data_IF_772766618578
#
_entry.id   IF_772766618578
#
_cell.length_a   1.000
_cell.length_b   1.000
_cell.length_c   1.000
_cell.angle_alpha   90.00
_cell.angle_beta   90.00
_cell.angle_gamma   90.00
#
_symmetry.space_group_name_H-M   'P 1'
#
loop_
_entity.id
_entity.type
_entity.pdbx_description
1 polymer ?
#
# COMPACT_ATOMS: atom_id res chain seq x y z
N UNK A 1 -21.78 -115.05 -42.17
CA UNK A 1 -23.15 -114.49 -42.30
C UNK A 1 -23.01 -114.53 -44.00
N UNK A 2 -23.21 -115.59 -44.79
CA UNK A 2 -23.14 -115.88 -45.82
C UNK A 2 -24.69 -115.69 -46.85
N UNK A 3 -24.52 -114.20 -47.08
CA UNK A 3 -25.74 -114.08 -47.83
C UNK A 3 -24.96 -114.69 -49.45
N UNK A 4 -26.08 -115.45 -50.07
CA UNK A 4 -26.01 -115.74 -51.39
C UNK A 4 -25.56 -114.48 -52.30
N UNK A 5 -24.46 -115.11 -52.94
CA UNK A 5 -23.69 -114.67 -54.16
C UNK A 5 -24.44 -115.10 -54.83
N UNK A 6 -25.55 -114.28 -55.68
CA UNK A 6 -25.98 -114.22 -56.96
C UNK A 6 -24.64 -113.91 -57.92
N UNK A 7 -24.46 -115.16 -58.68
CA UNK A 7 -23.24 -115.67 -59.58
C UNK A 7 -23.96 -114.27 -60.74
N UNK A 8 -23.45 -113.25 -60.26
CA UNK A 8 -23.46 -112.30 -61.29
C UNK A 8 -22.94 -112.73 -62.48
N UNK A 9 -23.45 -112.66 -63.42
CA UNK A 9 -22.44 -113.45 -65.11
C UNK A 9 -21.38 -112.06 -65.28
N UNK A 10 -20.43 -112.39 -65.74
CA UNK A 10 -19.51 -111.52 -66.24
C UNK A 10 -19.86 -110.54 -67.14
N UNK A 11 -21.36 -110.60 -67.66
CA UNK A 11 -21.60 -109.67 -68.88
C UNK A 11 -22.96 -109.07 -68.19
N UNK A 12 -23.09 -108.97 -66.56
CA UNK A 12 -24.16 -108.51 -65.89
C UNK A 12 -23.45 -107.67 -64.62
N UNK A 13 -22.20 -107.29 -64.98
CA UNK A 13 -21.80 -106.49 -63.49
C UNK A 13 -22.18 -104.91 -64.13
N UNK A 14 -23.03 -104.38 -63.39
CA UNK A 14 -23.42 -102.83 -63.32
C UNK A 14 -22.99 -101.76 -62.29
N UNK A 15 -23.57 -100.77 -62.21
CA UNK A 15 -23.45 -99.84 -61.08
C UNK A 15 -24.06 -100.21 -59.84
N UNK A 16 -25.26 -100.86 -59.57
CA UNK A 16 -25.92 -101.31 -58.77
C UNK A 16 -25.54 -102.22 -57.89
N UNK A 17 -24.75 -103.10 -58.90
CA UNK A 17 -24.23 -104.32 -57.90
C UNK A 17 -22.48 -104.35 -58.05
N UNK A 18 -21.99 -102.94 -58.31
CA UNK A 18 -20.14 -102.67 -58.13
C UNK A 18 -20.55 -103.09 -56.49
N UNK A 19 -20.84 -102.18 -55.33
CA UNK A 19 -21.12 -102.70 -54.43
C UNK A 19 -20.63 -103.56 -53.64
N UNK A 20 -21.15 -104.80 -54.08
CA UNK A 20 -21.18 -106.38 -53.58
C UNK A 20 -20.19 -106.95 -54.32
N UNK A 21 -19.64 -106.61 -55.45
CA UNK A 21 -18.92 -107.18 -56.38
C UNK A 21 -17.25 -106.60 -55.70
N UNK A 22 -17.02 -105.87 -55.86
CA UNK A 22 -15.61 -104.85 -55.83
C UNK A 22 -15.20 -104.45 -54.53
N UNK A 23 -15.73 -105.85 -53.77
CA UNK A 23 -15.12 -105.83 -52.23
C UNK A 23 -13.60 -106.88 -51.90
N UNK A 24 -13.28 -106.97 -50.69
CA UNK A 24 -12.23 -107.72 -50.68
C UNK A 24 -12.68 -109.37 -50.58
N UNK A 25 -12.18 -110.15 -51.66
CA UNK A 25 -12.23 -111.47 -52.34
C UNK A 25 -13.85 -111.75 -53.44
N UNK A 26 -14.37 -110.40 -53.33
CA UNK A 26 -15.43 -110.66 -54.27
C UNK A 26 -15.30 -111.02 -55.31
N UNK A 27 -13.90 -110.48 -56.23
CA UNK A 27 -13.51 -110.65 -57.63
C UNK A 27 -13.45 -112.37 -57.76
N UNK A 28 -12.96 -113.14 -56.98
CA UNK A 28 -12.60 -114.58 -56.84
C UNK A 28 -13.46 -115.72 -57.66
N UNK A 29 -14.79 -115.80 -57.27
CA UNK A 29 -15.82 -116.65 -57.88
C UNK A 29 -15.49 -116.20 -59.44
N UNK A 30 -15.12 -114.90 -60.07
CA UNK A 30 -15.51 -114.52 -61.36
C UNK A 30 -13.73 -115.13 -61.92
N UNK A 31 -13.06 -115.45 -61.50
CA UNK A 31 -11.12 -116.03 -61.66
C UNK A 31 -11.73 -117.40 -61.63
N UNK A 32 -12.59 -117.98 -60.66
CA UNK A 32 -12.38 -119.33 -60.76
C UNK A 32 -13.38 -120.22 -61.84
N UNK A 33 -14.44 -119.27 -62.14
CA UNK A 33 -15.49 -119.09 -63.07
C UNK A 33 -14.46 -119.42 -64.06
N UNK A 34 -13.76 -118.43 -64.84
CA UNK A 34 -12.87 -117.97 -66.19
C UNK A 34 -11.98 -119.72 -66.27
N UNK A 35 -11.23 -119.97 -65.16
CA UNK A 35 -10.27 -120.71 -64.53
C UNK A 35 -11.07 -122.66 -64.89
N UNK A 36 -12.56 -122.19 -64.37
CA UNK A 36 -13.06 -124.01 -64.94
C UNK A 36 -13.29 -123.75 -66.34
N UNK A 37 -13.46 -122.66 -66.64
CA UNK A 37 -14.38 -122.67 -68.01
C UNK A 37 -12.94 -123.09 -69.56
N UNK A 38 -11.51 -122.74 -68.83
CA UNK A 38 -10.18 -122.61 -69.47
C UNK A 38 -9.53 -123.91 -69.33
N UNK A 39 -9.79 -124.67 -68.28
CA UNK A 39 -9.13 -125.80 -67.62
C UNK A 39 -9.58 -127.24 -68.36
N UNK A 40 -11.47 -127.20 -68.46
CA UNK A 40 -11.91 -128.16 -68.55
C UNK A 40 -11.56 -128.52 -70.02
N UNK A 41 -11.08 -128.44 -71.16
CA UNK A 41 -10.42 -128.73 -72.19
C UNK A 41 -8.93 -128.64 -72.31
N UNK A 42 -8.28 -129.85 -72.79
CA UNK A 42 -7.17 -130.09 -73.36
C UNK A 42 -6.99 -130.21 -74.81
N UNK A 43 -6.51 -128.24 -76.06
CA UNK A 43 -6.56 -128.87 -77.00
C UNK A 43 -5.41 -129.74 -77.46
N UNK A 44 -5.08 -130.19 -78.75
CA UNK A 44 -4.00 -130.85 -79.40
C UNK A 44 -2.89 -129.93 -79.87
N UNK A 45 -2.49 -128.67 -79.13
CA UNK A 45 -1.53 -128.33 -79.84
C UNK A 45 -0.29 -128.89 -81.46
N UNK A 46 -0.62 -130.53 -81.72
CA UNK A 46 0.36 -130.74 -82.84
C UNK A 46 -0.74 -130.32 -84.09
N UNK A 47 -1.92 -129.91 -83.94
CA UNK A 47 -2.95 -129.84 -85.07
C UNK A 47 -3.27 -128.28 -85.28
N UNK A 48 -3.80 -127.48 -86.28
CA UNK A 48 -3.55 -126.19 -86.24
C UNK A 48 -4.95 -125.96 -85.48
N UNK A 49 -5.57 -126.38 -85.53
CA UNK A 49 -6.92 -126.71 -85.07
C UNK A 49 -7.16 -126.36 -83.60
N UNK A 50 -6.33 -127.42 -82.37
CA UNK A 50 -5.96 -127.13 -81.26
C UNK A 50 -5.35 -125.65 -80.80
N UNK A 51 -4.21 -125.52 -81.42
CA UNK A 51 -4.04 -124.27 -81.46
C UNK A 51 -4.53 -122.99 -81.83
N UNK A 52 -5.49 -122.96 -82.39
CA UNK A 52 -6.49 -122.02 -82.89
C UNK A 52 -7.42 -122.15 -81.64
N UNK A 53 -7.92 -123.48 -81.19
CA UNK A 53 -8.29 -123.71 -79.80
C UNK A 53 -8.02 -122.58 -78.30
N UNK A 54 -6.79 -123.17 -78.26
CA UNK A 54 -5.59 -122.14 -77.85
C UNK A 54 -6.12 -120.59 -77.37
N UNK A 55 -5.84 -119.97 -78.43
CA UNK A 55 -5.90 -119.16 -79.25
C UNK A 55 -7.44 -118.17 -78.43
N UNK A 56 -7.90 -118.96 -79.14
CA UNK A 56 -9.47 -118.53 -78.89
C UNK A 56 -10.24 -118.54 -77.02
N UNK A 57 -9.28 -119.47 -76.19
CA UNK A 57 -9.42 -119.44 -74.74
C UNK A 57 -8.60 -118.72 -74.24
N UNK A 58 -7.24 -118.07 -74.56
CA UNK A 58 -6.84 -116.99 -74.09
C UNK A 58 -7.44 -115.64 -74.11
N UNK A 59 -8.38 -115.43 -75.88
CA UNK A 59 -9.00 -114.20 -76.11
C UNK A 59 -10.45 -114.55 -74.73
N UNK A 60 -11.02 -115.31 -75.06
CA UNK A 60 -12.29 -115.23 -73.57
C UNK A 60 -11.20 -115.27 -72.14
N UNK A 61 -10.42 -115.13 -71.95
CA UNK A 61 -9.61 -115.04 -70.58
C UNK A 61 -9.33 -113.42 -70.66
N UNK A 62 -9.13 -112.89 -71.50
CA UNK A 62 -8.52 -111.62 -71.90
C UNK A 62 -10.20 -110.66 -72.14
N UNK A 63 -11.11 -111.38 -72.50
CA UNK A 63 -12.38 -111.00 -72.67
C UNK A 63 -13.35 -110.60 -71.23
N UNK A 64 -13.06 -111.66 -70.53
CA UNK A 64 -13.71 -111.66 -69.11
C UNK A 64 -12.69 -110.45 -68.30
N UNK A 65 -11.76 -110.75 -68.42
CA UNK A 65 -10.64 -109.84 -67.73
C UNK A 65 -11.20 -108.12 -67.75
N UNK A 66 -11.45 -107.81 -69.23
CA UNK A 66 -12.40 -106.27 -69.29
C UNK A 66 -12.92 -106.10 -68.90
N UNK A 67 -14.07 -107.26 -69.08
CA UNK A 67 -15.08 -107.01 -68.37
C UNK A 67 -15.36 -106.61 -67.04
N UNK A 68 -14.73 -107.17 -66.05
CA UNK A 68 -14.60 -107.16 -64.66
C UNK A 68 -13.65 -105.53 -64.70
N UNK A 69 -12.88 -105.57 -64.82
CA UNK A 69 -11.71 -104.58 -64.75
C UNK A 69 -12.35 -102.86 -65.25
N UNK A 70 -13.13 -103.07 -66.16
CA UNK A 70 -13.78 -101.71 -66.73
C UNK A 70 -14.74 -100.76 -66.06
N UNK A 71 -15.60 -101.51 -65.42
CA UNK A 71 -16.96 -101.40 -64.72
C UNK A 71 -16.05 -101.68 -63.06
N UNK A 72 -15.06 -101.73 -62.85
CA UNK A 72 -14.33 -101.43 -61.43
C UNK A 72 -13.37 -100.60 -61.34
N UNK A 73 -13.34 -99.93 -62.29
CA UNK A 73 -12.28 -98.51 -62.48
C UNK A 73 -12.92 -97.58 -62.71
N UNK A 74 -14.74 -97.70 -63.02
CA UNK A 74 -15.49 -96.63 -62.98
C UNK A 74 -16.03 -96.58 -61.52
N UNK A 75 -16.49 -97.59 -60.99
CA UNK A 75 -16.83 -97.90 -59.69
C UNK A 75 -15.87 -96.98 -58.78
N UNK A 76 -14.27 -97.44 -59.19
CA UNK A 76 -13.32 -96.77 -57.84
C UNK A 76 -13.19 -95.03 -58.16
N UNK A 77 -13.58 -94.53 -59.52
CA UNK A 77 -13.16 -93.22 -59.66
C UNK A 77 -14.47 -92.66 -59.05
N UNK A 78 -15.84 -93.28 -59.10
CA UNK A 78 -16.56 -92.46 -58.33
C UNK A 78 -16.68 -92.64 -56.38
N UNK A 79 -15.94 -93.53 -56.38
CA UNK A 79 -16.29 -93.57 -55.01
C UNK A 79 -14.76 -92.85 -54.38
N UNK A 80 -13.73 -92.28 -55.17
CA UNK A 80 -12.52 -91.53 -54.91
C UNK A 80 -13.45 -89.82 -55.28
N UNK A 81 -14.46 -89.47 -55.87
CA UNK A 81 -15.14 -88.56 -56.48
C UNK A 81 -16.34 -88.31 -55.07
N UNK A 82 -16.75 -89.37 -54.40
CA UNK A 82 -17.73 -89.11 -53.30
C UNK A 82 -17.32 -88.00 -52.01
N UNK A 83 -15.96 -88.18 -51.48
CA UNK A 83 -15.73 -87.11 -50.54
C UNK A 83 -15.53 -86.32 -50.47
N UNK A 84 -15.29 -85.26 -51.95
CA UNK A 84 -15.14 -84.11 -52.09
C UNK A 84 -16.75 -83.38 -52.56
N UNK A 85 -17.24 -84.33 -52.93
CA UNK A 85 -18.99 -84.14 -53.41
C UNK A 85 -19.50 -83.97 -51.86
N UNK A 86 -19.28 -84.84 -50.88
CA UNK A 86 -19.98 -84.84 -49.31
C UNK A 86 -19.08 -83.59 -48.67
N UNK A 87 -17.69 -83.83 -48.71
CA UNK A 87 -17.36 -82.71 -47.96
C UNK A 87 -17.79 -81.26 -48.34
N UNK A 88 -18.33 -80.94 -49.79
CA UNK A 88 -19.09 -79.26 -50.30
C UNK A 88 -20.12 -79.60 -49.68
N UNK A 89 -21.08 -80.57 -49.54
CA UNK A 89 -22.37 -80.61 -49.05
C UNK A 89 -22.37 -79.80 -47.94
N UNK A 90 -21.59 -81.00 -46.94
CA UNK A 90 -21.37 -80.22 -45.60
C UNK A 90 -21.11 -79.06 -45.22
N UNK A 91 -20.11 -78.55 -46.01
CA UNK A 91 -19.75 -77.47 -45.84
C UNK A 91 -20.72 -76.44 -45.99
N UNK A 92 -21.39 -76.46 -47.08
CA UNK A 92 -22.82 -75.59 -47.66
C UNK A 92 -23.63 -75.57 -47.09
N UNK A 93 -24.09 -76.75 -46.16
CA UNK A 93 -24.76 -77.25 -44.90
C UNK A 93 -24.26 -76.19 -43.67
N UNK A 94 -23.41 -76.13 -43.40
CA UNK A 94 -23.06 -75.52 -42.03
C UNK A 94 -23.03 -74.19 -42.35
N UNK A 95 -22.53 -73.57 -43.12
CA UNK A 95 -22.45 -72.14 -43.51
C UNK A 95 -23.98 -71.86 -43.04
N UNK A 96 -24.55 -72.16 -44.00
CA UNK A 96 -25.97 -71.83 -44.40
C UNK A 96 -26.64 -71.87 -42.92
N UNK A 97 -26.73 -73.06 -42.38
CA UNK A 97 -27.08 -73.10 -41.26
C UNK A 97 -26.30 -72.05 -39.73
N UNK A 98 -25.12 -71.74 -40.00
CA UNK A 98 -24.85 -70.69 -39.51
C UNK A 98 -25.18 -69.29 -39.80
N UNK A 99 -25.48 -68.96 -40.68
CA UNK A 99 -26.05 -67.84 -41.25
C UNK A 99 -27.60 -67.48 -40.80
N UNK A 100 -28.48 -68.97 -41.41
CA UNK A 100 -29.77 -68.83 -40.36
C UNK A 100 -30.04 -68.71 -39.76
N UNK A 101 -29.15 -69.21 -38.51
CA UNK A 101 -28.92 -68.98 -36.89
C UNK A 101 -28.20 -67.26 -36.51
N UNK A 102 -27.55 -67.16 -37.27
CA UNK A 102 -27.36 -65.64 -36.81
C UNK A 102 -28.61 -64.56 -37.44
N UNK A 103 -29.08 -64.80 -38.96
CA UNK A 103 -29.98 -64.38 -38.95
C UNK A 103 -30.90 -64.48 -38.27
N UNK A 104 -32.08 -65.63 -37.88
CA UNK A 104 -32.90 -65.42 -36.57
C UNK A 104 -32.73 -64.93 -35.14
N UNK A 105 -31.43 -64.92 -35.25
CA UNK A 105 -30.80 -64.26 -33.83
C UNK A 105 -31.06 -62.71 -33.44
N UNK A 106 -30.42 -62.24 -35.32
CA UNK A 106 -30.12 -60.29 -35.38
C UNK A 106 -31.40 -60.04 -34.75
N UNK A 107 -32.60 -59.78 -35.16
CA UNK A 107 -33.79 -58.96 -34.10
C UNK A 107 -33.61 -59.12 -33.22
N UNK A 108 -33.28 -59.79 -32.21
CA UNK A 108 -33.27 -59.91 -31.00
C UNK A 108 -31.65 -59.56 -29.77
N UNK A 109 -29.99 -59.40 -30.80
CA UNK A 109 -29.55 -59.08 -30.70
C UNK A 109 -29.90 -56.99 -30.78
N UNK A 110 -30.09 -57.28 -32.14
CA UNK A 110 -30.28 -55.52 -32.82
C UNK A 110 -31.39 -54.87 -31.44
N UNK A 111 -32.24 -55.24 -30.60
CA UNK A 111 -33.24 -55.00 -29.70
C UNK A 111 -32.15 -55.12 -28.40
N UNK A 112 -31.55 -55.96 -27.94
CA UNK A 112 -30.54 -56.14 -26.70
C UNK A 112 -29.86 -54.43 -27.10
N UNK A 113 -29.15 -54.65 -28.00
CA UNK A 113 -28.39 -52.99 -28.31
C UNK A 113 -28.76 -51.67 -28.27
N UNK A 114 -30.15 -51.71 -28.46
CA UNK A 114 -31.40 -50.65 -28.74
C UNK A 114 -31.25 -50.37 -27.22
N UNK A 115 -31.82 -51.28 -26.59
CA UNK A 115 -32.39 -50.90 -25.33
C UNK A 115 -31.36 -50.88 -24.18
N UNK A 116 -29.91 -51.50 -24.57
CA UNK A 116 -29.35 -51.20 -23.39
C UNK A 116 -28.56 -49.44 -23.88
N UNK A 117 -28.79 -49.22 -24.97
CA UNK A 117 -28.47 -47.50 -25.70
C UNK A 117 -29.45 -46.92 -24.92
N UNK A 118 -30.31 -47.64 -24.83
CA UNK A 118 -32.07 -46.39 -24.51
C UNK A 118 -31.97 -46.50 -22.89
N UNK A 119 -31.24 -47.35 -21.95
CA UNK A 119 -31.38 -47.48 -20.59
C UNK A 119 -29.93 -46.56 -20.62
N UNK A 120 -28.30 -46.56 -21.15
CA UNK A 120 -27.77 -46.01 -20.88
C UNK A 120 -27.54 -44.46 -21.20
N UNK A 121 -28.76 -44.43 -21.97
CA UNK A 121 -29.19 -42.73 -22.58
C UNK A 121 -30.10 -42.08 -20.89
N UNK A 122 -30.78 -42.82 -20.35
CA UNK A 122 -31.50 -42.04 -19.43
C UNK A 122 -30.76 -42.37 -17.93
N UNK A 123 -30.04 -43.01 -17.84
CA UNK A 123 -28.81 -43.25 -16.75
C UNK A 123 -27.54 -42.08 -17.06
N UNK A 124 -27.45 -41.40 -17.97
CA UNK A 124 -26.54 -40.20 -18.65
C UNK A 124 -27.41 -39.16 -18.06
N UNK A 125 -28.48 -39.07 -18.65
CA UNK A 125 -29.65 -37.55 -18.23
C UNK A 125 -29.40 -37.51 -17.11
N UNK A 126 -29.82 -38.85 -16.31
CA UNK A 126 -29.70 -39.02 -14.52
C UNK A 126 -28.96 -38.09 -13.44
N UNK A 127 -27.65 -38.97 -14.28
CA UNK A 127 -26.14 -38.17 -14.25
C UNK A 127 -26.17 -36.90 -14.12
N UNK A 128 -26.65 -36.13 -14.90
CA UNK A 128 -26.51 -34.51 -15.76
C UNK A 128 -27.55 -33.94 -15.24
N UNK A 129 -28.62 -34.38 -14.38
CA UNK A 129 -29.67 -34.04 -13.46
C UNK A 129 -28.85 -33.81 -11.63
N UNK A 130 -27.90 -34.67 -11.56
CA UNK A 130 -27.51 -35.12 -9.89
C UNK A 130 -26.28 -34.42 -9.85
N UNK A 131 -25.75 -33.57 -11.37
CA UNK A 131 -24.24 -32.70 -11.16
C UNK A 131 -25.14 -31.01 -10.88
N UNK A 132 -23.99 -31.35 -9.36
CA UNK A 132 -24.72 -29.92 -8.47
C UNK A 132 -23.31 -29.00 -7.95
N UNK A 133 -22.41 -29.01 -9.07
CA UNK A 133 -21.00 -28.93 -8.54
C UNK A 133 -21.25 -27.23 -8.46
N UNK A 134 -20.94 -26.43 -7.87
CA UNK A 134 -20.83 -24.88 -7.93
C UNK A 134 -20.06 -24.57 -7.26
N UNK A 135 -18.68 -24.73 -6.68
CA UNK A 135 -17.09 -24.58 -6.53
C UNK A 135 -17.18 -23.23 -7.02
N UNK A 136 -16.82 -22.65 -8.01
CA UNK A 136 -16.24 -21.60 -8.66
C UNK A 136 -17.65 -20.59 -9.59
N UNK A 137 -18.92 -21.11 -8.62
CA UNK A 137 -20.14 -20.38 -9.78
C UNK A 137 -20.33 -19.85 -8.63
N UNK A 138 -20.58 -18.03 -9.31
CA UNK A 138 -21.61 -17.09 -8.66
C UNK A 138 -22.99 -17.12 -8.38
N UNK A 139 -23.72 -16.15 -7.50
CA UNK A 139 -24.84 -16.37 -7.28
C UNK A 139 -26.07 -16.28 -8.80
N UNK A 140 -25.64 -15.23 -9.66
CA UNK A 140 -26.41 -15.46 -10.82
C UNK A 140 -25.84 -16.43 -11.85
N UNK A 141 -24.55 -17.42 -11.31
CA UNK A 141 -24.86 -18.37 -12.43
C UNK A 141 -25.54 -19.68 -11.95
N UNK A 142 -25.53 -19.66 -10.50
CA UNK A 142 -26.13 -20.89 -9.54
C UNK A 142 -27.90 -20.55 -10.00
N UNK A 143 -28.31 -19.45 -9.97
CA UNK A 143 -29.67 -18.86 -10.57
C UNK A 143 -30.13 -19.19 -11.83
N UNK A 144 -29.02 -19.29 -12.92
CA UNK A 144 -28.89 -19.92 -14.31
C UNK A 144 -29.10 -21.13 -14.70
N UNK A 145 -28.26 -22.28 -13.58
CA UNK A 145 -28.46 -23.59 -13.41
C UNK A 145 -29.63 -23.45 -12.35
N UNK A 146 -30.36 -23.52 -11.59
CA UNK A 146 -31.44 -23.73 -10.92
C UNK A 146 -32.49 -23.39 -12.19
N UNK A 147 -32.64 -22.14 -13.42
CA UNK A 147 -33.68 -21.99 -14.13
C UNK A 147 -33.65 -23.06 -15.50
N UNK A 148 -32.68 -23.02 -15.78
CA UNK A 148 -32.50 -24.15 -17.26
C UNK A 148 -32.86 -25.88 -16.40
N UNK A 149 -32.54 -26.35 -14.99
CA UNK A 149 -32.96 -27.20 -14.15
C UNK A 149 -34.06 -26.89 -14.34
N UNK A 150 -34.92 -25.87 -13.98
CA UNK A 150 -36.46 -26.03 -13.65
C UNK A 150 -37.01 -25.73 -15.43
N UNK A 151 -36.38 -25.78 -16.17
CA UNK A 151 -37.25 -25.63 -17.53
C UNK A 151 -37.23 -27.46 -17.67
N UNK A 152 -36.44 -28.13 -17.39
CA UNK A 152 -36.11 -29.13 -18.27
C UNK A 152 -37.42 -30.28 -17.49
N UNK A 153 -38.43 -30.52 -18.89
CA UNK A 153 -39.64 -30.95 -18.71
C UNK A 153 -39.74 -32.87 -18.13
N UNK A 154 -39.59 -33.33 -16.95
CA UNK A 154 -39.45 -34.61 -16.67
C UNK A 154 -40.91 -35.17 -17.37
N UNK A 155 -40.95 -36.08 -18.22
CA UNK A 155 -42.19 -36.40 -18.49
C UNK A 155 -42.26 -37.97 -18.88
N UNK A 156 -42.94 -38.75 -19.76
CA UNK A 156 -42.85 -39.40 -20.22
C UNK A 156 -42.08 -40.67 -21.34
N UNK A 157 -41.48 -39.98 -21.68
CA UNK A 157 -40.10 -39.73 -22.60
C UNK A 157 -38.83 -40.21 -21.90
N UNK A 158 -39.24 -40.28 -20.36
CA UNK A 158 -38.00 -41.29 -19.50
C UNK A 158 -38.46 -42.65 -19.06
N UNK A 159 -39.52 -42.79 -19.35
CA UNK A 159 -40.31 -44.31 -19.32
C UNK A 159 -40.12 -44.61 -17.82
N UNK A 160 -39.42 -45.83 -17.25
CA UNK A 160 -39.07 -46.50 -16.22
C UNK A 160 -38.00 -45.46 -15.41
N UNK A 161 -38.16 -44.31 -15.70
CA UNK A 161 -36.93 -43.63 -15.04
C UNK A 161 -37.80 -42.43 -14.55
N UNK A 162 -39.02 -42.09 -15.19
CA UNK A 162 -39.47 -40.68 -15.02
C UNK A 162 -39.50 -41.03 -13.68
N UNK A 163 -40.04 -41.71 -12.60
CA UNK A 163 -40.54 -41.16 -10.90
C UNK A 163 -38.80 -41.08 -10.60
N UNK A 164 -37.63 -41.36 -11.08
CA UNK A 164 -36.63 -41.19 -10.26
C UNK A 164 -36.11 -39.98 -10.76
N UNK A 165 -35.96 -39.44 -12.14
CA UNK A 165 -35.62 -38.17 -12.70
C UNK A 165 -36.17 -37.42 -11.95
N UNK A 166 -37.80 -37.17 -11.34
CA UNK A 166 -38.61 -36.33 -11.06
C UNK A 166 -37.42 -36.38 -9.52
N UNK A 167 -37.36 -36.95 -8.57
CA UNK A 167 -36.55 -37.66 -7.15
C UNK A 167 -35.13 -36.38 -7.20
N UNK A 168 -34.60 -36.87 -8.56
CA UNK A 168 -33.34 -36.77 -8.49
C UNK A 168 -33.02 -35.07 -8.87
N UNK A 169 -34.25 -34.50 -9.98
CA UNK A 169 -34.39 -33.11 -10.24
C UNK A 169 -34.69 -32.20 -8.66
N UNK A 170 -35.43 -32.76 -8.19
CA UNK A 170 -36.07 -32.21 -6.83
C UNK A 170 -34.97 -31.70 -5.68
N UNK A 171 -34.46 -33.16 -5.89
CA UNK A 171 -33.23 -33.27 -4.75
C UNK A 171 -31.71 -32.11 -5.22
N UNK A 172 -31.94 -32.18 -6.31
CA UNK A 172 -31.01 -30.96 -7.44
C UNK A 172 -31.03 -29.91 -7.25
N UNK A 173 -32.36 -29.66 -7.11
CA UNK A 173 -32.89 -28.01 -7.09
C UNK A 173 -32.76 -27.75 -5.70
N UNK A 174 -33.06 -29.02 -4.59
CA UNK A 174 -32.87 -28.76 -2.96
C UNK A 174 -31.46 -27.63 -3.01
N UNK A 175 -30.78 -28.37 -3.13
CA UNK A 175 -29.27 -28.55 -3.22
C UNK A 175 -28.11 -27.27 -3.85
N UNK A 176 -28.79 -26.67 -4.95
CA UNK A 176 -28.36 -25.73 -5.74
C UNK A 176 -29.66 -24.12 -5.49
N UNK A 177 -30.31 -24.63 -4.43
CA UNK A 177 -31.44 -23.34 -4.00
C UNK A 177 -30.79 -23.33 -2.63
N UNK A 178 -29.99 -23.94 -1.84
CA UNK A 178 -29.10 -23.83 -0.87
C UNK A 178 -27.67 -23.39 -1.04
N UNK A 179 -27.17 -23.84 -1.87
CA UNK A 179 -25.68 -23.08 -2.40
C UNK A 179 -26.16 -21.51 -2.84
N UNK A 180 -27.06 -21.40 -3.61
CA UNK A 180 -27.91 -19.82 -4.05
C UNK A 180 -27.63 -19.37 -2.78
N UNK A 181 -28.69 -20.04 -1.63
CA UNK A 181 -29.21 -18.76 -0.98
C UNK A 181 -27.64 -18.50 -0.15
N UNK A 182 -26.23 -19.49 0.17
CA UNK A 182 -25.39 -19.15 1.03
C UNK A 182 -24.72 -18.18 -0.29
N UNK A 183 -24.20 -18.34 -1.63
CA UNK A 183 -23.70 -17.51 -2.34
C UNK A 183 -24.05 -16.38 -2.31
N UNK A 184 -25.33 -15.06 -1.78
CA UNK A 184 -26.09 -14.24 -1.80
C UNK A 184 -25.61 -13.78 -0.64
N UNK A 185 -25.37 -14.34 0.27
CA UNK A 185 -25.15 -14.23 1.45
C UNK A 185 -23.72 -13.78 1.49
N UNK A 186 -22.75 -14.80 1.13
CA UNK A 186 -21.67 -14.11 0.80
C UNK A 186 -21.35 -13.00 -0.04
N UNK A 187 -21.56 -12.46 -1.28
CA UNK A 187 -21.69 -11.89 -1.91
C UNK A 187 -22.35 -10.36 -1.40
N UNK A 188 -23.55 -10.54 -0.74
CA UNK A 188 -24.24 -9.46 0.18
C UNK A 188 -23.28 -8.66 1.16
N UNK A 189 -22.42 -9.71 1.65
CA UNK A 189 -21.90 -9.18 2.85
C UNK A 189 -20.39 -8.75 2.00
N UNK A 190 -20.08 -9.26 1.38
CA UNK A 190 -18.84 -8.84 0.36
C UNK A 190 -19.20 -7.23 -0.14
N UNK A 191 -20.24 -6.95 -0.62
CA UNK A 191 -20.81 -6.06 -1.23
C UNK A 191 -20.68 -4.67 0.03
N UNK A 192 -21.41 -5.21 1.14
CA UNK A 192 -21.79 -4.54 2.45
C UNK A 192 -20.40 -4.02 2.89
N UNK A 193 -19.17 -4.94 3.20
CA UNK A 193 -18.21 -5.04 3.76
C UNK A 193 -17.55 -3.96 2.67
N UNK A 194 -17.34 -3.63 1.41
CA UNK A 194 -17.06 -2.54 0.52
C UNK A 194 -17.57 -1.53 0.86
N UNK A 195 -18.61 -1.17 0.91
CA UNK A 195 -19.37 -0.29 1.36
C UNK A 195 -18.81 0.53 2.47
N UNK A 196 -18.52 0.08 3.62
CA UNK A 196 -18.26 0.22 4.87
C UNK A 196 -17.39 0.54 4.92
N UNK A 197 -16.01 -0.10 4.02
CA UNK A 197 -14.70 0.17 3.75
C UNK A 197 -14.60 1.94 2.78
N UNK A 198 -15.45 1.99 2.10
CA UNK A 198 -15.55 3.40 1.61
C UNK A 198 -16.09 4.47 2.31
N UNK A 199 -17.18 3.82 2.88
CA UNK A 199 -17.67 5.27 4.16
C UNK A 199 -16.23 5.47 4.75
N UNK A 200 -15.74 4.42 5.20
CA UNK A 200 -14.61 5.06 6.92
C UNK A 200 -13.80 5.88 6.02
N UNK A 201 -13.49 5.72 4.42
CA UNK A 201 -12.27 5.90 3.75
C UNK A 201 -12.51 7.24 3.90
N UNK A 202 -13.85 7.58 3.07
CA UNK A 202 -14.25 9.14 2.75
C UNK A 202 -14.39 10.00 4.06
N UNK A 203 -14.73 8.95 5.31
CA UNK A 203 -15.17 10.12 6.67
C UNK A 203 -13.56 10.20 7.21
N UNK A 204 -12.39 9.54 6.88
CA UNK A 204 -11.22 9.94 7.08
C UNK A 204 -10.80 11.05 6.33
N UNK A 205 -11.57 11.48 5.20
CA UNK A 205 -11.12 12.25 4.88
C UNK A 205 -11.24 13.49 4.66
N UNK A 206 -12.42 13.15 5.00
CA UNK A 206 -12.99 14.47 5.58
C UNK A 206 -12.86 15.21 7.11
N UNK A 207 -12.39 14.37 7.91
CA UNK A 207 -11.42 14.44 8.64
C UNK A 207 -10.36 15.13 8.89
N UNK A 208 -9.32 14.42 8.13
CA UNK A 208 -8.40 14.85 7.48
C UNK A 208 -8.50 16.44 6.80
N UNK A 209 -9.54 16.82 6.07
CA UNK A 209 -9.68 17.68 4.89
C UNK A 209 -10.21 19.44 6.32
N UNK A 210 -11.28 18.45 7.29
CA UNK A 210 -11.05 19.52 8.21
C UNK A 210 -10.24 19.81 9.59
N UNK A 211 -9.39 18.83 9.73
CA UNK A 211 -8.43 19.03 10.96
C UNK A 211 -7.54 20.06 9.94
N UNK A 212 -7.32 20.10 8.60
CA UNK A 212 -6.16 21.28 7.58
C UNK A 212 -7.11 22.44 7.44
N UNK A 213 -8.44 22.19 7.54
CA UNK A 213 -9.34 23.89 7.91
C UNK A 213 -8.85 24.48 8.73
N UNK A 214 -9.39 23.72 9.88
CA UNK A 214 -8.76 24.24 11.44
C UNK A 214 -7.42 24.16 11.78
N UNK A 215 -6.52 23.81 11.36
CA UNK A 215 -4.85 24.51 11.14
C UNK A 215 -5.01 25.49 10.48
N UNK A 216 -5.52 25.61 9.50
CA UNK A 216 -4.89 26.51 8.62
C UNK A 216 -5.65 28.17 9.26
N UNK A 217 -7.17 27.84 10.21
CA UNK A 217 -8.01 28.89 10.48
C UNK A 217 -7.14 29.34 12.15
N UNK A 218 -6.63 28.28 12.68
CA UNK A 218 -5.64 28.32 14.04
C UNK A 218 -4.31 29.36 13.80
N UNK A 219 -3.71 28.92 12.79
CA UNK A 219 -2.20 29.39 11.95
C UNK A 219 -2.71 30.97 11.68
N UNK A 220 -3.76 30.93 10.71
CA UNK A 220 -4.25 32.65 10.31
C UNK A 220 -4.65 33.27 11.91
N UNK A 221 -4.62 32.79 12.84
CA UNK A 221 -5.33 33.31 13.96
C UNK A 221 -4.37 33.68 14.99
N UNK A 222 -2.91 33.19 15.12
CA UNK A 222 -2.03 33.15 15.65
C UNK A 222 -0.98 33.97 14.98
N UNK A 223 -1.03 33.94 13.31
CA UNK A 223 -0.03 34.78 12.85
C UNK A 223 -0.85 36.40 12.60
N UNK A 224 -2.43 36.45 13.15
CA UNK A 224 -3.29 37.87 12.93
C UNK A 224 -2.78 37.86 14.43
N UNK A 225 -2.69 37.32 15.61
CA UNK A 225 -2.45 37.90 16.76
C UNK A 225 -0.79 38.16 17.19
N UNK A 226 -0.17 37.47 16.72
CA UNK A 226 1.09 37.78 16.66
C UNK A 226 1.65 39.50 15.78
N UNK A 227 1.21 39.06 14.69
CA UNK A 227 1.13 40.80 14.05
C UNK A 227 0.60 41.78 15.10
N UNK A 228 -0.73 41.36 15.06
CA UNK A 228 -1.20 42.67 16.57
C UNK A 228 -0.48 43.28 17.71
N UNK A 229 -0.31 41.99 17.81
CA UNK A 229 1.29 42.38 19.14
C UNK A 229 2.66 42.71 18.90
N UNK A 230 2.81 42.39 17.81
CA UNK A 230 3.78 43.26 17.05
C UNK A 230 3.67 44.73 17.43
N UNK A 231 2.55 45.05 16.55
CA UNK A 231 2.28 46.12 16.03
C UNK A 231 2.75 47.07 17.18
N UNK A 232 1.57 46.43 18.36
CA UNK A 232 1.16 46.98 19.67
C UNK A 232 2.57 47.29 20.50
N UNK A 233 3.43 46.26 20.18
CA UNK A 233 4.90 46.63 20.90
C UNK A 233 5.52 47.56 20.16
N UNK A 234 5.49 48.14 18.56
CA UNK A 234 6.15 49.06 18.00
C UNK A 234 5.58 50.20 18.06
N UNK A 235 3.98 50.58 18.56
CA UNK A 235 3.47 51.57 19.27
C UNK A 235 4.07 51.75 20.33
N UNK A 236 4.21 51.26 21.26
CA UNK A 236 4.49 51.27 22.67
C UNK A 236 6.21 52.11 22.86
N UNK A 237 6.84 50.95 21.32
CA UNK A 237 8.29 51.39 21.94
C UNK A 237 8.38 52.92 20.86
N UNK A 238 7.54 53.23 20.22
CA UNK A 238 7.58 54.60 19.40
C UNK A 238 7.60 55.42 20.38
N UNK A 239 6.15 55.08 21.08
CA UNK A 239 6.10 56.32 22.47
C UNK A 239 6.83 56.10 23.63
N UNK A 240 7.44 55.50 23.63
CA UNK A 240 8.46 55.42 24.54
C UNK A 240 9.35 55.95 24.08
N UNK A 241 10.43 55.82 22.98
CA UNK A 241 11.26 56.68 22.17
C UNK A 241 10.83 58.39 22.15
N UNK A 242 9.51 58.16 21.50
CA UNK A 242 8.52 59.90 22.09
C UNK A 242 9.10 60.48 23.19
N UNK A 243 8.42 59.65 24.16
CA UNK A 243 9.07 60.00 25.68
C UNK A 243 10.43 60.63 26.16
N UNK A 244 10.98 59.52 25.91
CA UNK A 244 12.61 59.51 25.43
C UNK A 244 13.19 60.80 25.68
N UNK A 245 12.87 60.92 24.29
CA UNK A 245 13.35 62.46 23.04
C UNK A 245 12.38 63.12 24.02
N UNK A 246 11.54 63.46 24.53
CA UNK A 246 10.76 64.90 25.06
C UNK A 246 11.52 64.93 26.61
N UNK A 247 11.59 63.68 27.35
CA UNK A 247 12.47 64.12 28.80
C UNK A 247 14.10 64.54 27.96
N UNK A 248 14.65 64.05 27.32
CA UNK A 248 15.62 64.42 27.03
C UNK A 248 16.14 65.88 26.25
N UNK A 249 14.84 66.36 25.51
CA UNK A 249 14.98 67.72 25.21
C UNK A 249 14.51 68.85 26.79
N UNK A 250 13.54 68.03 27.33
CA UNK A 250 13.31 68.87 28.42
C UNK A 250 14.40 68.97 29.42
N UNK A 251 15.42 68.27 29.66
CA UNK A 251 16.60 68.25 30.74
C UNK A 251 17.67 68.75 30.05
N UNK A 252 17.79 68.94 28.63
CA UNK A 252 18.48 70.04 27.92
C UNK A 252 18.00 71.79 28.32
N UNK A 253 17.03 71.81 27.50
CA UNK A 253 16.21 73.16 27.93
C UNK A 253 16.39 73.23 29.74
N UNK A 254 16.15 72.87 30.62
CA UNK A 254 16.45 72.57 31.84
C UNK A 254 17.96 73.33 32.29
N UNK A 255 18.40 72.66 31.57
CA UNK A 255 19.90 72.54 32.18
C UNK A 255 20.51 73.94 30.93
N UNK A 256 20.29 74.26 30.15
CA UNK A 256 20.28 76.13 29.68
C UNK A 256 19.59 76.60 30.60
N UNK A 257 18.69 76.58 31.22
CA UNK A 257 17.71 77.07 32.29
C UNK A 257 18.52 77.78 33.57
N UNK A 258 18.63 76.13 33.78
CA UNK A 258 19.91 76.54 35.55
C UNK A 258 21.12 77.34 35.22
N UNK A 259 21.74 77.28 33.81
CA UNK A 259 22.56 77.85 33.27
C UNK A 259 22.62 79.48 33.29
N UNK A 260 21.52 79.84 32.74
CA UNK A 260 21.27 80.70 32.70
C UNK A 260 21.08 81.63 34.01
N UNK A 261 20.20 81.12 34.95
CA UNK A 261 20.05 80.85 36.18
C UNK A 261 21.33 81.53 37.26
N UNK A 262 22.16 80.46 36.99
CA UNK A 262 24.17 80.43 37.43
C UNK A 262 24.32 82.13 36.85
N UNK A 263 24.18 82.03 35.40
CA UNK A 263 24.41 83.38 35.26
C UNK A 263 24.06 84.89 35.69
N UNK A 264 22.78 84.70 35.81
CA UNK A 264 22.23 86.10 36.33
C UNK A 264 22.44 85.80 38.42
N UNK A 265 22.18 85.03 39.07
CA UNK A 265 22.84 85.06 40.19
C UNK A 265 24.37 85.13 40.09
N UNK A 266 25.30 85.15 39.13
CA UNK A 266 26.98 85.79 39.32
C UNK A 266 26.90 87.20 39.19
N UNK A 267 25.89 87.74 38.56
CA UNK A 267 25.91 88.96 38.04
C UNK A 267 25.16 89.83 39.14
N UNK A 268 24.24 89.15 39.86
CA UNK A 268 23.47 90.08 40.51
C UNK A 268 24.64 89.97 42.26
N UNK A 269 25.39 88.77 42.00
CA UNK A 269 26.20 88.95 43.71
C UNK A 269 27.34 89.86 43.54
N UNK A 270 27.74 89.59 42.05
CA UNK A 270 28.70 90.54 41.79
C UNK A 270 27.94 92.33 42.00
N UNK A 271 26.62 92.52 41.37
CA UNK A 271 26.48 93.97 41.81
C UNK A 271 26.56 94.32 43.29
N UNK A 272 26.17 93.54 44.24
CA UNK A 272 25.53 93.35 45.29
C UNK A 272 27.35 93.47 46.40
N UNK A 273 28.61 92.64 45.94
CA UNK A 273 29.72 92.82 46.25
C UNK A 273 30.81 94.53 46.03
N UNK A 274 29.92 94.70 44.40
CA UNK A 274 30.25 96.43 44.07
C UNK A 274 29.83 97.31 45.01
N UNK A 275 28.86 97.39 45.51
CA UNK A 275 28.02 98.18 46.29
C UNK A 275 28.46 97.81 47.90
N UNK A 276 28.77 96.99 48.44
CA UNK A 276 29.48 96.50 50.13
C UNK A 276 30.56 97.17 49.36
N UNK A 277 31.45 97.23 48.80
CA UNK A 277 32.66 97.62 48.55
C UNK A 277 32.82 99.50 48.80
N UNK A 278 31.59 99.95 47.77
CA UNK A 278 31.50 101.30 48.31
C UNK A 278 31.36 101.50 49.07
N UNK A 279 30.41 101.20 49.83
CA UNK A 279 29.89 101.52 50.99
C UNK A 279 30.86 101.75 52.46
N UNK A 280 31.94 100.50 52.28
CA UNK A 280 32.74 100.34 53.32
C UNK A 280 34.21 101.28 53.49
N UNK A 281 34.54 101.97 51.62
CA UNK A 281 35.17 103.22 50.88
C UNK A 281 34.19 104.19 51.93
N UNK A 282 33.24 104.57 51.76
CA UNK A 282 32.63 105.81 52.32
C UNK A 282 32.33 106.24 53.72
N UNK A 283 33.00 104.60 54.84
CA UNK A 283 32.93 104.46 56.01
C UNK A 283 34.27 105.01 56.38
N UNK A 284 35.25 104.46 56.01
CA UNK A 284 36.06 104.68 56.44
C UNK A 284 37.17 106.37 56.21
N UNK A 285 36.70 107.36 54.95
CA UNK A 285 36.46 108.81 54.46
C UNK A 285 35.99 109.17 56.04
N UNK A 286 34.77 109.14 56.06
CA UNK A 286 34.16 109.74 57.51
C UNK A 286 34.77 109.61 59.14
N UNK A 287 35.15 108.24 59.11
CA UNK A 287 36.43 108.27 60.78
C UNK A 287 36.76 109.04 60.39
N UNK A 288 38.03 109.33 59.51
CA UNK A 288 39.27 109.74 59.92
C UNK A 288 39.05 111.86 59.57
N UNK A 289 37.69 112.54 59.16
CA UNK A 289 37.68 113.46 59.35
C UNK A 289 37.29 113.87 60.92
N UNK A 290 36.83 112.77 61.10
CA UNK A 290 36.38 113.24 63.06
C UNK A 290 37.30 113.40 63.75
N UNK A 291 38.69 112.44 63.33
CA UNK A 291 39.80 112.02 64.64
C UNK A 291 40.71 113.24 64.62
N UNK A 292 40.75 114.24 63.30
CA UNK A 292 41.49 115.13 62.89
C UNK A 292 40.97 116.48 63.76
N UNK A 293 39.85 116.67 63.16
CA UNK A 293 38.94 117.82 64.21
C UNK A 293 38.82 117.72 65.76
N UNK A 294 38.68 116.34 66.90
CA UNK A 294 39.36 116.42 67.69
C UNK A 294 40.64 116.51 68.62
N UNK A 295 41.96 116.08 67.32
CA UNK A 295 43.15 116.72 68.30
C UNK A 295 43.55 118.29 67.73
N UNK A 296 43.26 119.02 67.32
CA UNK A 296 43.31 120.55 66.82
C UNK A 296 42.51 121.85 67.90
N UNK A 297 41.37 120.47 68.43
CA UNK A 297 41.12 121.40 69.53
C UNK A 297 41.34 121.10 70.89
N UNK A 298 42.21 120.26 71.11
CA UNK A 298 43.00 119.72 72.32
C UNK A 298 44.01 120.82 72.48
N UNK A 299 44.58 121.04 71.11
CA UNK A 299 45.96 121.81 71.19
C UNK A 299 45.66 123.33 71.23
N UNK A 300 44.38 123.50 71.15
CA UNK A 300 44.36 125.43 71.52
C UNK A 300 44.04 125.86 72.70
N UNK A 301 43.59 124.68 73.30
CA UNK A 301 43.79 125.07 75.16
C UNK A 301 44.67 125.01 75.72
N UNK A 302 45.74 124.06 75.59
CA UNK A 302 47.06 124.42 76.30
C UNK A 302 47.33 125.50 76.13
N UNK A 303 47.47 125.98 75.14
CA UNK A 303 48.61 127.27 75.06
C UNK A 303 47.94 128.65 75.41
N UNK A 304 46.49 128.33 75.86
CA UNK A 304 46.46 130.33 76.43
C UNK A 304 46.38 129.90 77.93
N UNK A 305 46.39 128.82 78.60
CA UNK A 305 46.78 128.31 79.46
C UNK A 305 48.33 128.95 79.79
N UNK A 306 49.40 128.58 79.72
CA UNK A 306 50.78 129.04 79.86
C UNK A 306 51.03 130.50 79.61
N UNK A 307 50.38 131.08 78.74
CA UNK A 307 50.23 132.11 78.28
C UNK A 307 49.73 133.43 79.71
N UNK A 308 48.31 133.23 80.35
CA UNK A 308 48.11 133.96 81.09
C UNK A 308 48.84 133.49 82.95
N UNK A 309 49.68 132.35 82.82
CA UNK A 309 50.60 132.04 83.82
C UNK A 309 52.36 132.89 84.02
N UNK A 310 52.64 133.23 83.02
CA UNK A 310 53.83 133.88 82.52
C UNK A 310 53.51 135.44 82.47
N UNK A 311 52.23 135.39 82.06
CA UNK A 311 51.78 137.24 82.51
C UNK A 311 51.86 137.56 84.08
N UNK A 312 51.57 136.66 84.72
CA UNK A 312 50.90 137.15 86.45
C UNK A 312 52.42 136.87 87.47
N UNK A 313 53.21 135.81 86.59
CA UNK A 313 54.81 136.10 87.34
C UNK A 313 55.32 137.27 87.47
N UNK A 314 55.70 137.83 85.94
CA UNK A 314 56.14 138.78 85.68
C UNK A 314 55.76 140.06 86.25
N UNK A 315 54.46 139.87 86.55
CA UNK A 315 53.90 141.38 87.09
C UNK A 315 54.20 141.52 89.10
N UNK A 316 54.21 140.29 89.25
CA UNK A 316 54.48 140.26 90.41
C UNK A 316 55.91 140.35 90.75
N UNK A 317 57.05 140.16 89.77
CA UNK A 317 58.15 140.21 90.03
C UNK A 317 58.23 142.00 89.97
N UNK A 318 57.68 142.87 88.56
CA UNK A 318 57.83 144.36 88.42
C UNK A 318 57.76 144.84 89.78
N UNK A 319 56.58 144.24 90.50
CA UNK A 319 55.91 144.89 91.61
C UNK A 319 57.22 144.99 93.03
N UNK A 320 57.62 144.07 93.27
CA UNK A 320 58.83 143.34 93.84
C UNK A 320 60.18 144.75 93.99
N UNK A 321 60.13 144.85 92.11
CA UNK A 321 61.60 145.94 92.13
C UNK A 321 61.08 147.42 92.44
N UNK A 322 59.46 147.80 92.40
CA UNK A 322 59.04 149.09 92.36
C UNK A 322 59.27 148.95 94.06
N UNK A 323 58.85 148.34 94.92
CA UNK A 323 58.92 148.51 96.50
C UNK A 323 60.56 148.15 96.86
N UNK A 324 61.53 147.58 96.51
CA UNK A 324 62.79 148.32 96.33
C UNK A 324 63.28 149.85 96.14
N UNK A 325 62.43 150.75 95.52
CA UNK A 325 63.11 151.84 95.29
C UNK A 325 63.63 151.96 93.98
N UNK A 326 62.90 151.33 92.96
CA UNK A 326 63.75 151.26 91.62
C UNK A 326 62.29 152.04 90.90
N UNK A 327 62.57 153.16 90.11
CA UNK A 327 61.63 153.81 89.61
C UNK A 327 60.67 152.68 88.46
N UNK A 328 59.66 153.20 87.96
CA UNK A 328 58.70 151.92 87.47
C UNK A 328 59.50 151.53 85.56
N UNK A 329 59.72 152.62 85.29
CA UNK A 329 60.26 152.53 84.11
C UNK A 329 61.64 151.72 83.85
N UNK A 330 62.86 151.65 84.44
CA UNK A 330 63.48 150.86 85.27
C UNK A 330 62.96 149.40 85.73
N UNK A 331 62.26 149.43 86.31
CA UNK A 331 61.94 147.49 87.04
C UNK A 331 61.16 147.31 86.18
N UNK A 332 60.18 147.77 84.56
CA UNK A 332 60.15 146.74 83.45
C UNK A 332 61.01 146.29 82.46
N UNK A 333 62.16 147.50 82.60
CA UNK A 333 62.95 147.50 82.29
C UNK A 333 63.71 146.03 82.80
N UNK A 334 64.34 146.06 83.82
CA UNK A 334 64.76 144.57 84.39
C UNK A 334 64.61 143.68 84.54
N UNK A 335 62.93 143.77 84.25
CA UNK A 335 62.11 142.26 83.96
C UNK A 335 62.73 141.88 82.68
N UNK A 336 62.32 142.68 81.68
CA UNK A 336 62.14 142.44 80.42
C UNK A 336 63.74 141.56 80.31
N UNK A 337 64.44 142.22 80.43
CA UNK A 337 65.90 141.62 80.00
C UNK A 337 66.29 140.47 80.99
N UNK A 338 65.59 139.97 82.17
CA UNK A 338 65.61 139.20 83.02
C UNK A 338 64.92 137.95 82.53
N UNK A 339 63.83 138.29 82.12
CA UNK A 339 62.91 137.38 81.30
C UNK A 339 63.68 136.81 79.75
N UNK A 340 64.23 137.47 79.07
CA UNK A 340 64.99 137.36 77.72
C UNK A 340 66.60 136.69 78.64
N UNK A 341 66.66 136.51 79.45
CA UNK A 341 68.21 135.93 80.23
C UNK A 341 69.26 137.30 79.26
N UNK A 342 68.98 138.32 79.04
CA UNK A 342 69.94 138.90 78.91
C UNK A 342 71.20 139.46 79.78
N UNK A 343 70.67 139.37 81.61
CA UNK A 343 71.81 139.44 82.01
C UNK A 343 72.26 138.20 83.26
N UNK A 344 73.28 137.62 83.21
CA UNK A 344 73.79 136.96 83.84
C UNK A 344 73.56 136.41 84.18
N UNK A 345 73.26 135.25 84.91
CA UNK A 345 73.36 134.68 86.65
C UNK A 345 71.64 134.75 87.71
N UNK A 346 70.97 135.39 87.03
CA UNK A 346 69.40 135.58 87.32
C UNK A 346 68.30 135.57 86.51
N UNK A 347 67.49 134.60 87.08
CA UNK A 347 66.20 134.33 86.07
C UNK A 347 64.88 134.22 86.79
N UNK A 348 63.72 134.36 85.99
CA UNK A 348 62.05 134.35 86.67
C UNK A 348 61.96 132.87 86.34
N UNK A 349 61.21 132.30 86.91
CA UNK A 349 60.29 131.32 87.20
C UNK A 349 58.93 130.89 86.99
N UNK A 350 58.13 130.58 85.93
CA UNK A 350 57.03 130.76 85.76
C UNK A 350 56.13 129.13 85.83
#
# INVERSE_FOLDING_TARGET
MTAQQQLVSVDDISEDNAPLIYVSGGLKPFIDRVREEVSGEVPDLSTKKGRDRVASLAAKVSKSKVAVEKPGREYLKRLKEMPKVVEAELREFVTSMDDLRDAVRKPLTDWEAAEAARVAEHKASLESLRNTDTTDASAAMIKSLIADMEAEEIGPDWEEFEAEAHRVKAASLATLREALSKREQHEAEQAELERLRAEREAQAQREREAQLVREAEERARREAEQAAQAEREAVIRREAEAKARELYLKQQAEAAEREKAVAEQRAMQAEIDAKAKAEQAAAAERQRYLDEQREAAKAAALREADQANRAAVNRAALDAFIAGGLPEECAKQAVILIAKKQIPNITISY
#
